data_IF_604735731068
#
_entry.id   IF_604735731068
#
_cell.length_a   1.000
_cell.length_b   1.000
_cell.length_c   1.000
_cell.angle_alpha   90.00
_cell.angle_beta   90.00
_cell.angle_gamma   90.00
#
_symmetry.space_group_name_H-M   'P 1'
#
loop_
_entity.id
_entity.type
_entity.pdbx_description
1 polymer ?
#
# COMPACT_ATOMS: atom_id res chain seq x y z
N UNK A 1 3.38 9.08 -16.73
CA UNK A 1 2.05 9.69 -16.52
C UNK A 1 2.66 10.38 -14.94
N UNK A 2 1.76 11.56 -14.00
CA UNK A 2 1.85 11.95 -13.20
C UNK A 2 1.01 10.83 -11.79
N UNK A 3 1.65 10.47 -10.97
CA UNK A 3 0.42 9.97 -9.83
C UNK A 3 -0.57 10.49 -9.84
N UNK A 4 -0.48 12.18 -9.24
CA UNK A 4 -1.84 13.10 -9.58
C UNK A 4 -2.53 13.44 -10.74
N UNK A 5 -1.95 12.57 -11.91
CA UNK A 5 -2.82 12.55 -13.51
C UNK A 5 -3.99 11.61 -13.14
N UNK A 6 -3.13 10.31 -12.41
CA UNK A 6 -4.27 8.74 -12.04
C UNK A 6 -5.00 8.75 -10.75
N UNK A 7 -4.98 9.69 -10.01
CA UNK A 7 -6.17 10.11 -9.02
C UNK A 7 -7.44 10.64 -9.61
N UNK A 8 -7.31 10.99 -10.63
CA UNK A 8 -8.65 11.34 -11.64
C UNK A 8 -9.75 10.17 -12.04
N UNK A 9 -9.02 8.92 -11.98
CA UNK A 9 -9.54 8.19 -12.37
C UNK A 9 -9.64 6.63 -11.33
N UNK A 10 -10.44 5.46 -11.98
CA UNK A 10 -10.78 4.54 -11.25
C UNK A 10 -9.41 3.45 -11.07
N UNK A 11 -8.50 4.17 -10.15
CA UNK A 11 -6.63 3.83 -9.93
C UNK A 11 -6.69 2.03 -9.32
N UNK A 12 -5.91 1.55 -10.00
CA UNK A 12 -5.58 -0.04 -9.20
C UNK A 12 -4.01 0.25 -9.22
N UNK A 13 -3.90 -0.26 -7.84
CA UNK A 13 -2.31 -0.37 -7.47
C UNK A 13 -2.30 -2.10 -6.91
N UNK A 14 -1.37 -2.03 -7.83
CA UNK A 14 -0.68 -3.90 -7.23
C UNK A 14 0.70 -3.81 -6.75
N UNK A 15 0.21 -4.65 -5.93
CA UNK A 15 1.14 -5.02 -4.34
C UNK A 15 2.34 -6.03 -5.22
N UNK A 16 3.68 -5.66 -5.10
CA UNK A 16 4.87 -6.03 -5.15
C UNK A 16 5.00 -6.63 -3.69
N UNK A 17 4.64 -8.09 -3.22
CA UNK A 17 5.20 -8.32 -1.75
C UNK A 17 6.40 -8.85 -2.01
N UNK A 18 7.42 -8.72 -1.36
CA UNK A 18 8.62 -9.21 -0.98
C UNK A 18 8.83 -10.42 -0.75
N UNK A 19 9.81 -11.59 -1.24
CA UNK A 19 9.78 -13.06 -0.32
C UNK A 19 10.42 -12.24 0.65
N UNK A 20 10.77 -12.51 2.05
CA UNK A 20 11.36 -12.87 3.06
C UNK A 20 12.92 -11.88 3.00
N UNK A 21 13.00 -10.93 3.74
CA UNK A 21 14.21 -9.67 3.59
C UNK A 21 15.05 -10.74 4.63
N UNK A 22 16.53 -10.17 4.46
CA UNK A 22 18.17 -10.69 5.38
C UNK A 22 17.12 -10.12 6.75
N UNK A 23 17.90 -11.04 8.08
CA UNK A 23 17.47 -10.13 9.36
C UNK A 23 15.73 -11.34 9.49
N UNK A 24 14.75 -12.07 8.45
CA UNK A 24 13.73 -12.20 9.02
C UNK A 24 14.08 -13.82 9.12
N UNK A 25 13.19 -14.37 10.12
CA UNK A 25 13.09 -15.97 10.40
C UNK A 25 12.79 -16.65 8.86
N UNK A 26 12.06 -16.04 7.70
CA UNK A 26 12.03 -17.00 6.64
C UNK A 26 13.16 -16.91 5.28
N UNK A 27 14.15 -16.03 5.89
CA UNK A 27 14.89 -15.52 4.71
C UNK A 27 15.77 -16.50 3.56
N UNK A 28 15.80 -17.04 2.52
CA UNK A 28 16.07 -18.30 2.20
C UNK A 28 18.06 -17.72 1.61
N UNK A 29 18.50 -16.56 1.83
CA UNK A 29 19.69 -16.79 1.94
C UNK A 29 19.92 -16.08 0.53
N UNK A 30 19.01 -15.69 -0.51
CA UNK A 30 19.49 -14.92 -1.85
C UNK A 30 18.87 -13.93 -1.80
N UNK A 31 19.40 -12.61 -2.16
CA UNK A 31 19.20 -11.31 -2.65
C UNK A 31 18.57 -11.23 -3.91
N UNK A 32 19.54 -11.81 -5.08
CA UNK A 32 19.28 -12.44 -6.12
C UNK A 32 17.62 -12.67 -6.57
N UNK A 33 17.34 -13.55 -6.01
CA UNK A 33 16.16 -14.34 -6.15
C UNK A 33 14.79 -13.37 -5.36
N UNK A 34 15.16 -12.83 -4.44
CA UNK A 34 14.18 -11.39 -4.03
C UNK A 34 13.86 -10.74 -4.99
N UNK A 35 15.23 -9.70 -5.71
CA UNK A 35 14.85 -9.46 -6.68
C UNK A 35 14.46 -8.99 -8.18
N UNK A 36 14.80 -10.97 -8.86
CA UNK A 36 14.65 -11.12 -9.35
C UNK A 36 13.15 -11.66 -9.20
N UNK A 37 12.28 -11.81 -8.27
CA UNK A 37 11.19 -12.16 -8.14
C UNK A 37 10.13 -10.93 -7.96
N UNK A 38 10.54 -9.80 -7.58
CA UNK A 38 9.66 -8.42 -7.17
C UNK A 38 9.48 -7.91 -8.73
N UNK A 39 10.55 -7.96 -9.92
CA UNK A 39 10.85 -7.60 -11.08
C UNK A 39 9.93 -7.69 -11.65
N UNK A 40 10.07 -9.38 -11.60
CA UNK A 40 9.20 -10.34 -12.37
C UNK A 40 7.60 -9.93 -11.96
N UNK A 41 6.95 -10.16 -11.10
CA UNK A 41 6.06 -9.81 -10.12
C UNK A 41 5.13 -8.29 -11.18
N UNK A 42 6.56 -6.85 -10.70
CA UNK A 42 6.18 -5.76 -11.62
C UNK A 42 5.58 -5.68 -12.76
N UNK A 43 6.87 -6.53 -13.27
CA UNK A 43 6.48 -6.21 -14.90
C UNK A 43 5.19 -7.14 -15.37
N UNK A 44 4.73 -8.03 -14.52
CA UNK A 44 3.51 -8.70 -14.94
C UNK A 44 2.24 -7.62 -14.59
N UNK A 45 2.04 -7.44 -13.88
CA UNK A 45 1.35 -6.08 -13.07
C UNK A 45 1.25 -4.93 -14.11
N UNK A 46 2.39 -4.26 -14.53
CA UNK A 46 2.75 -3.25 -15.54
C UNK A 46 1.91 -3.67 -17.24
N UNK A 47 2.63 -4.83 -17.61
CA UNK A 47 1.71 -5.29 -18.42
C UNK A 47 0.48 -5.83 -18.39
N UNK A 48 -0.48 -6.08 -17.36
CA UNK A 48 -1.66 -6.24 -16.86
C UNK A 48 -2.64 -4.93 -17.31
N UNK A 49 -1.99 -3.81 -16.92
CA UNK A 49 -2.35 -2.64 -17.18
C UNK A 49 -2.94 -2.00 -15.48
N UNK A 50 -1.79 -2.56 -14.81
CA UNK A 50 -2.49 -1.43 -13.11
C UNK A 50 -1.56 -0.16 -13.57
N UNK A 51 -2.46 1.01 -13.01
CA UNK A 51 -2.07 2.46 -12.92
C UNK A 51 -0.64 2.15 -12.00
N UNK A 52 -0.59 1.82 -11.02
CA UNK A 52 0.71 2.27 -10.07
C UNK A 52 1.20 0.79 -9.41
N UNK A 53 1.67 0.77 -8.62
CA UNK A 53 2.62 -0.66 -7.83
C UNK A 53 2.90 0.01 -6.00
N UNK A 54 2.89 -0.72 -5.23
CA UNK A 54 3.73 -0.78 -3.85
C UNK A 54 4.95 -1.95 -3.53
N UNK A 55 5.54 -1.30 -3.27
CA UNK A 55 6.41 -2.61 -3.35
C UNK A 55 6.74 -2.28 -1.55
N UNK A 56 6.04 -3.51 -1.07
CA UNK A 56 6.05 -3.95 0.26
C UNK A 56 6.79 -5.46 0.73
N UNK A 57 7.06 -5.15 2.33
CA UNK A 57 8.20 -6.36 2.82
C UNK A 57 7.23 -7.67 3.85
N UNK A 58 5.44 -7.13 3.31
CA UNK A 58 4.95 -7.84 4.08
C UNK A 58 5.15 -9.33 4.77
N UNK A 59 6.19 -9.68 4.04
CA UNK A 59 6.70 -11.76 4.33
C UNK A 59 7.37 -11.53 5.60
N UNK A 60 7.89 -10.45 6.30
CA UNK A 60 8.73 -10.39 6.73
C UNK A 60 7.92 -10.94 8.27
N UNK A 61 9.28 -12.22 8.89
CA UNK A 61 8.27 -12.47 9.98
C UNK A 61 9.39 -13.01 11.47
N UNK A 62 9.12 -12.43 12.48
CA UNK A 62 7.79 -11.73 13.18
C UNK A 62 8.13 -10.57 12.60
N UNK A 63 6.63 -9.34 12.71
CA UNK A 63 6.34 -8.38 11.57
C UNK A 63 6.78 -7.19 12.97
N UNK A 64 8.03 -6.08 12.78
CA UNK A 64 8.29 -4.91 13.86
C UNK A 64 7.89 -3.63 13.40
N UNK A 65 7.76 -2.80 13.85
CA UNK A 65 7.02 -1.45 14.05
C UNK A 65 8.15 -0.88 12.84
N UNK A 66 8.95 -0.42 12.81
CA UNK A 66 10.54 -0.53 12.32
C UNK A 66 11.56 -1.38 11.28
N UNK A 67 11.79 -1.18 10.45
CA UNK A 67 12.61 -1.74 9.96
C UNK A 67 14.21 -1.87 10.19
N UNK A 68 14.75 -3.07 10.33
CA UNK A 68 16.24 -3.23 10.73
C UNK A 68 17.03 -2.46 9.36
N UNK A 69 18.52 -2.50 9.58
CA UNK A 69 19.09 -1.61 8.70
C UNK A 69 19.67 -3.04 7.79
N UNK A 70 19.73 -4.09 7.68
CA UNK A 70 19.37 -4.85 6.44
C UNK A 70 18.24 -5.05 5.92
N UNK A 71 17.11 -4.81 6.21
CA UNK A 71 15.99 -5.10 6.09
C UNK A 71 15.76 -3.71 4.93
N UNK A 72 16.08 -2.49 5.76
CA UNK A 72 15.96 -1.14 4.60
C UNK A 72 16.88 -1.02 3.81
N UNK A 73 18.11 -1.61 3.73
CA UNK A 73 19.22 -1.35 2.46
C UNK A 73 18.37 -2.70 1.42
N UNK A 74 18.00 -3.96 2.06
CA UNK A 74 17.25 -5.04 0.96
C UNK A 74 16.31 -4.32 0.22
N UNK A 75 15.15 -3.98 1.09
CA UNK A 75 13.84 -3.16 0.12
C UNK A 75 14.34 -2.04 -0.26
N UNK A 76 15.63 -1.34 0.13
CA UNK A 76 16.02 0.19 -1.27
C UNK A 76 16.14 -0.63 -2.45
N UNK A 77 17.26 -1.55 -2.60
CA UNK A 77 17.60 -2.46 -3.41
C UNK A 77 16.55 -2.97 -4.39
N UNK A 78 15.66 -3.75 -3.94
CA UNK A 78 14.54 -4.03 -4.71
C UNK A 78 13.72 -3.20 -5.37
N UNK A 79 13.35 -2.38 -4.16
CA UNK A 79 12.42 -1.28 -4.98
C UNK A 79 13.29 -1.00 -6.01
N UNK A 80 14.54 -0.50 -5.82
CA UNK A 80 15.36 0.07 -7.04
C UNK A 80 15.30 -0.66 -8.56
N UNK A 81 15.67 -1.86 -8.29
CA UNK A 81 15.73 -2.49 -9.10
C UNK A 81 13.99 -2.69 -10.04
N UNK A 82 12.73 -3.02 -9.34
CA UNK A 82 12.02 -2.38 -9.56
C UNK A 82 11.46 -1.46 -10.42
N UNK A 83 11.68 0.06 -9.96
CA UNK A 83 11.77 1.36 -10.47
C UNK A 83 12.06 1.16 -11.84
N UNK A 84 13.58 1.26 -12.04
CA UNK A 84 14.10 0.70 -12.89
C UNK A 84 13.98 -0.34 -14.52
N UNK A 85 12.92 -1.09 -13.77
CA UNK A 85 12.52 -2.08 -15.25
C UNK A 85 10.91 -1.65 -15.30
N UNK A 86 10.14 -0.76 -14.89
CA UNK A 86 8.99 -0.14 -15.10
C UNK A 86 8.46 1.14 -15.42
N UNK A 87 7.68 1.23 -16.37
CA UNK A 87 7.62 2.98 -16.43
C UNK A 87 6.42 3.50 -15.53
N UNK A 88 5.68 2.67 -14.93
CA UNK A 88 3.74 2.99 -14.13
C UNK A 88 4.68 3.97 -12.33
N UNK A 89 3.97 4.78 -11.90
CA UNK A 89 4.16 5.24 -10.59
C UNK A 89 4.60 3.96 -9.27
N UNK A 90 5.85 4.51 -8.74
CA UNK A 90 6.04 3.14 -8.21
C UNK A 90 5.66 4.05 -6.30
N UNK A 91 4.86 3.23 -5.36
CA UNK A 91 5.11 3.54 -4.16
C UNK A 91 5.92 2.59 -3.17
N UNK A 92 6.13 2.99 -1.90
CA UNK A 92 6.95 2.13 -0.85
C UNK A 92 6.00 2.17 0.31
N UNK A 93 6.05 0.59 1.05
CA UNK A 93 5.24 0.71 2.57
C UNK A 93 6.37 -0.66 3.44
N UNK A 94 6.95 0.44 4.23
CA UNK A 94 7.70 -0.21 4.59
C UNK A 94 7.11 -0.74 6.02
N UNK A 95 6.45 -2.21 6.00
CA UNK A 95 5.63 -2.68 7.12
C UNK A 95 6.24 -3.21 8.21
N UNK A 96 5.92 -2.81 9.43
CA UNK A 96 4.44 -2.58 9.71
C UNK A 96 4.59 -0.83 9.48
N UNK A 97 5.41 0.02 10.03
CA UNK A 97 4.88 1.49 9.82
C UNK A 97 6.65 2.32 9.70
N UNK A 98 7.39 1.94 9.50
CA UNK A 98 8.48 2.34 9.35
C UNK A 98 8.40 4.04 8.00
N UNK A 99 7.48 5.11 8.64
CA UNK A 99 7.60 6.17 7.73
C UNK A 99 9.09 6.77 7.20
N UNK A 100 10.02 6.86 8.16
CA UNK A 100 11.38 6.89 7.75
C UNK A 100 11.89 6.08 6.70
N UNK A 101 11.90 4.22 6.77
CA UNK A 101 12.39 3.94 6.20
C UNK A 101 11.60 4.46 4.90
N UNK A 102 10.84 4.39 4.75
CA UNK A 102 9.73 4.42 3.36
C UNK A 102 9.95 5.98 2.87
N UNK A 103 10.11 6.97 3.87
CA UNK A 103 10.28 8.34 2.64
C UNK A 103 11.97 8.10 2.38
N UNK A 104 12.86 7.67 3.28
CA UNK A 104 14.06 7.54 2.79
C UNK A 104 14.61 6.55 1.19
N UNK A 105 13.46 5.71 1.26
CA UNK A 105 13.69 4.84 0.18
C UNK A 105 12.81 5.90 -1.03
N UNK A 106 11.86 6.04 -1.01
CA UNK A 106 11.06 6.43 -1.84
C UNK A 106 11.92 7.79 -2.47
N UNK A 107 12.43 8.56 -1.58
CA UNK A 107 13.39 9.37 -1.90
C UNK A 107 14.58 9.32 -2.67
N UNK A 108 15.38 8.18 -2.43
CA UNK A 108 16.39 7.59 -2.49
C UNK A 108 16.25 7.45 -4.17
N UNK A 109 15.17 6.55 -4.86
CA UNK A 109 14.60 5.86 -6.03
C UNK A 109 13.94 6.72 -6.77
N UNK A 110 13.65 7.74 -6.30
CA UNK A 110 12.47 9.34 -7.08
C UNK A 110 11.02 8.38 -7.31
N UNK A 111 10.89 7.18 -6.34
CA UNK A 111 8.93 6.84 -5.81
C UNK A 111 8.56 8.31 -5.79
N UNK A 112 6.98 7.72 -6.40
CA UNK A 112 5.71 8.44 -6.49
C UNK A 112 5.08 9.09 -4.72
N UNK A 113 5.40 7.91 -4.31
CA UNK A 113 4.39 7.96 -2.94
C UNK A 113 5.05 7.01 -1.82
N UNK A 114 4.34 7.21 -0.85
CA UNK A 114 4.94 6.08 0.27
C UNK A 114 3.13 5.62 1.02
N UNK A 115 2.78 4.27 1.59
CA UNK A 115 1.64 3.86 2.35
C UNK A 115 2.35 4.24 3.59
N UNK A 116 1.94 4.84 4.33
CA UNK A 116 1.73 4.84 6.08
C UNK A 116 0.25 4.29 6.90
N UNK A 117 0.63 2.86 7.20
CA UNK A 117 -0.85 2.28 8.07
C UNK A 117 -0.71 2.62 8.95
N UNK A 118 -0.33 3.89 9.80
CA UNK A 118 -0.58 4.62 10.93
C UNK A 118 -0.04 6.08 11.06
N UNK A 119 -1.24 6.25 10.07
CA UNK A 119 -1.20 7.92 10.42
C UNK A 119 -1.68 9.26 11.90
N UNK A 120 -2.63 8.83 11.87
CA UNK A 120 -3.61 9.43 13.05
C UNK A 120 -4.14 8.80 14.16
N UNK A 121 -4.28 7.54 13.86
CA UNK A 121 -4.87 6.60 14.87
C UNK A 121 -3.91 5.85 15.36
N UNK A 122 -3.92 5.90 17.01
CA UNK A 122 -3.00 4.58 18.18
C UNK A 122 -3.78 3.38 17.86
N UNK A 123 -2.81 2.57 17.73
CA UNK A 123 -3.35 0.73 17.76
C UNK A 123 -2.30 -0.02 18.12
N UNK A 124 -3.28 -0.98 18.22
CA UNK A 124 -2.63 -2.46 19.18
C UNK A 124 -1.82 -3.47 17.93
N UNK A 125 -1.25 -3.99 18.16
CA UNK A 125 -0.59 -5.17 17.00
C UNK A 125 0.15 -6.45 17.52
N UNK A 126 0.32 -7.34 17.19
CA UNK A 126 1.51 -8.61 17.96
C UNK A 126 2.68 -7.94 17.95
N UNK A 127 3.06 -6.47 17.25
CA UNK A 127 4.23 -5.44 17.70
C UNK A 127 4.00 -4.90 18.94
N UNK A 128 3.25 -4.42 19.68
CA UNK A 128 3.13 -3.83 20.59
C UNK A 128 1.86 -2.65 19.94
N UNK A 129 2.03 -1.15 20.73
CA UNK A 129 1.46 -0.15 20.70
C UNK A 129 2.25 0.55 19.77
N UNK A 130 1.82 1.34 18.67
CA UNK A 130 1.87 2.13 17.85
C UNK A 130 1.21 3.21 17.86
N UNK A 131 1.99 4.42 17.94
CA UNK A 131 1.44 5.87 18.14
C UNK A 131 1.32 6.26 16.65
N UNK A 132 0.33 7.45 16.50
CA UNK A 132 0.30 8.38 15.69
C UNK A 132 1.16 9.39 15.21
N UNK A 133 1.82 9.01 13.81
CA UNK A 133 3.48 9.42 13.09
C UNK A 133 3.01 10.82 12.39
N UNK A 134 1.53 11.59 12.28
CA UNK A 134 1.32 11.92 10.94
C UNK A 134 2.48 13.24 11.35
N UNK A 135 2.75 13.94 12.64
CA UNK A 135 3.63 14.69 12.79
C UNK A 135 4.96 15.02 12.16
N UNK A 136 5.44 13.95 12.59
CA UNK A 136 6.84 13.15 12.09
C UNK A 136 7.12 12.86 10.88
N UNK A 137 6.08 12.60 10.18
CA UNK A 137 6.23 12.29 8.96
C UNK A 137 6.15 13.61 7.74
N UNK A 138 5.62 14.86 8.18
CA UNK A 138 5.09 15.73 7.41
C UNK A 138 6.48 16.30 7.32
N UNK A 139 7.12 16.77 8.80
CA UNK A 139 8.17 17.38 9.20
C UNK A 139 9.42 16.38 8.50
N UNK A 140 9.58 15.01 8.68
CA UNK A 140 10.74 14.57 7.87
C UNK A 140 10.44 14.37 6.06
N UNK A 141 9.15 14.36 5.63
CA UNK A 141 9.23 14.72 4.43
C UNK A 141 9.86 16.01 4.03
N UNK A 142 9.18 17.25 4.76
CA UNK A 142 9.89 18.17 4.63
C UNK A 142 11.46 18.66 4.36
N UNK A 143 12.27 17.84 5.29
CA UNK A 143 13.25 18.10 5.62
C UNK A 143 14.32 17.53 4.50
N UNK A 144 13.68 15.91 3.66
CA UNK A 144 14.33 15.65 2.51
C UNK A 144 13.68 16.48 1.58
N UNK A 145 13.01 17.36 1.57
CA UNK A 145 12.45 18.13 0.32
C UNK A 145 12.01 17.24 -0.63
N UNK A 146 11.01 16.05 -0.22
CA UNK A 146 10.09 15.52 -0.60
C UNK A 146 8.56 15.69 -0.74
N UNK A 147 7.87 17.14 -1.00
CA UNK A 147 7.21 17.33 -1.08
C UNK A 147 6.03 16.52 -2.15
N UNK A 148 7.12 15.94 -2.96
CA UNK A 148 6.48 15.37 -4.70
C UNK A 148 6.22 14.04 -4.38
N UNK A 149 6.53 13.08 -3.19
CA UNK A 149 6.13 12.02 -2.79
C UNK A 149 4.84 12.28 -1.73
N UNK A 150 3.84 11.28 -2.33
CA UNK A 150 2.45 11.70 -1.74
C UNK A 150 2.31 11.11 -0.40
N UNK A 151 1.70 10.63 0.24
CA UNK A 151 1.11 10.00 1.53
C UNK A 151 -0.47 9.50 1.06
N UNK A 152 -0.21 8.29 1.36
CA UNK A 152 -0.99 7.25 1.28
C UNK A 152 -1.69 6.76 2.54
N UNK A 153 -2.18 6.85 3.68
CA UNK A 153 -2.91 6.87 4.61
C UNK A 153 -3.94 6.03 4.99
N UNK A 154 -3.77 4.69 5.97
CA UNK A 154 -4.90 4.16 6.43
C UNK A 154 -5.33 4.96 7.68
N UNK A 155 -6.70 4.81 7.13
CA UNK A 155 -7.46 4.80 8.78
C UNK A 155 -7.94 3.35 8.98
N UNK A 156 -7.61 3.09 10.59
CA UNK A 156 -8.19 2.06 11.35
C UNK A 156 -7.42 0.90 10.83
N UNK A 157 -6.05 1.03 10.51
CA UNK A 157 -5.77 -0.23 9.94
C UNK A 157 -5.82 -1.42 9.97
N UNK A 158 -6.20 -2.54 9.56
CA UNK A 158 -6.11 -4.13 8.71
C UNK A 158 -4.76 -4.65 9.81
N UNK A 159 -5.78 -5.68 10.38
CA UNK A 159 -4.08 -6.61 11.69
C UNK A 159 -4.22 -6.11 12.65
N UNK A 160 -5.28 -5.01 13.59
CA UNK A 160 -4.72 -4.02 14.00
C UNK A 160 -6.14 -4.18 15.50
N UNK A 161 -6.21 -3.06 16.17
CA UNK A 161 -6.89 -3.40 17.27
C UNK A 161 -6.89 -1.52 17.32
N UNK A 162 -7.72 -0.79 17.41
CA UNK A 162 -7.89 0.39 17.90
C UNK A 162 -7.92 0.29 19.60
N UNK A 163 -6.72 1.43 19.77
CA UNK A 163 -6.75 1.73 21.29
C UNK A 163 -8.09 2.35 21.94
N UNK A 164 -8.56 3.41 20.79
CA UNK A 164 -9.81 4.15 21.22
C UNK A 164 -10.92 3.36 20.63
N UNK A 165 -11.74 2.55 21.71
CA UNK A 165 -12.90 1.95 21.57
C UNK A 165 -13.86 3.07 20.73
N UNK A 166 -14.38 2.58 19.80
CA UNK A 166 -15.92 3.55 18.90
C UNK A 166 -15.45 4.43 18.54
N UNK A 167 -14.02 4.84 18.27
CA UNK A 167 -13.43 5.65 17.66
C UNK A 167 -14.18 5.54 15.62
N UNK A 168 -15.26 6.57 15.93
CA UNK A 168 -16.18 6.43 13.93
C UNK A 168 -14.93 6.36 12.97
N UNK A 169 -15.16 5.83 12.19
CA UNK A 169 -14.33 5.85 10.88
C UNK A 169 -13.80 6.92 10.25
N UNK A 170 -15.13 7.76 10.22
CA UNK A 170 -15.30 9.01 9.40
C UNK A 170 -14.19 10.25 10.53
N UNK A 171 -14.15 9.89 11.77
CA UNK A 171 -13.81 10.85 12.18
C UNK A 171 -12.17 10.52 11.95
N UNK A 172 -11.54 9.39 12.15
CA UNK A 172 -10.21 9.14 11.38
C UNK A 172 -9.31 9.25 10.27
N UNK A 173 -10.89 9.22 9.16
CA UNK A 173 -10.91 9.64 8.06
C UNK A 173 -10.23 11.47 8.11
N UNK A 174 -10.90 12.16 8.42
CA UNK A 174 -10.96 13.51 8.75
C UNK A 174 -9.78 14.05 9.59
N UNK A 175 -9.35 13.27 10.94
CA UNK A 175 -8.21 13.37 11.20
C UNK A 175 -7.02 13.24 10.14
N UNK A 176 -6.85 12.27 9.41
CA UNK A 176 -6.04 11.76 8.83
C UNK A 176 -5.63 12.96 7.19
N UNK A 177 -7.00 13.27 6.77
CA UNK A 177 -6.96 14.95 5.67
C UNK A 177 -6.51 16.08 6.38
N UNK A 178 -6.69 16.24 7.32
CA UNK A 178 -6.47 17.32 8.25
C UNK A 178 -5.07 17.44 8.98
N UNK A 179 -4.45 16.02 9.14
CA UNK A 179 -3.15 16.28 9.12
C UNK A 179 -1.60 16.26 7.97
N UNK A 180 -2.72 16.09 6.56
CA UNK A 180 -2.02 16.13 5.19
C UNK A 180 -1.49 14.95 4.93
N UNK A 181 -2.64 13.85 4.98
CA UNK A 181 -2.78 12.99 3.68
C UNK A 181 -3.48 13.23 2.51
N UNK A 182 -2.75 12.72 1.28
CA UNK A 182 -2.93 13.22 0.02
C UNK A 182 -4.18 12.12 -0.61
N UNK A 183 -4.01 10.86 0.17
CA UNK A 183 -5.01 9.67 -0.13
C UNK A 183 -5.45 8.75 1.28
N UNK A 184 -6.81 8.87 1.57
CA UNK A 184 -6.62 7.70 2.73
C UNK A 184 -7.13 6.66 2.26
N UNK A 185 -6.70 5.18 2.89
CA UNK A 185 -7.03 4.19 2.58
C UNK A 185 -7.92 3.34 3.84
N UNK A 186 -8.75 2.54 3.11
CA UNK A 186 -9.88 2.16 3.93
C UNK A 186 -9.48 0.83 4.09
N UNK A 187 -9.85 -0.28 4.60
CA UNK A 187 -9.28 -1.34 4.56
C UNK A 187 -10.12 -1.83 5.28
N UNK A 188 -10.58 -3.69 5.04
CA UNK A 188 -11.44 -4.81 6.22
C UNK A 188 -10.25 -4.77 7.09
N UNK A 189 -11.09 -5.95 7.85
CA UNK A 189 -10.70 -6.31 9.41
C UNK A 189 -9.17 -7.82 9.22
N UNK A 190 -8.81 -8.18 8.27
CA UNK A 190 -7.49 -8.12 7.56
C UNK A 190 -7.28 -8.58 6.16
N UNK A 191 -5.80 -9.53 6.18
CA UNK A 191 -5.64 -9.36 4.76
C UNK A 191 -6.32 -10.21 4.26
N UNK A 192 -7.11 -9.96 2.88
CA UNK A 192 -7.85 -10.65 2.28
C UNK A 192 -9.73 -10.23 2.64
N UNK A 193 -9.67 -9.67 3.38
CA UNK A 193 -11.00 -9.02 4.05
C UNK A 193 -11.43 -7.66 3.19
N UNK A 194 -12.03 -7.94 2.19
CA UNK A 194 -12.67 -6.37 2.04
C UNK A 194 -13.31 -4.86 3.34
N UNK A 195 -12.95 -3.94 3.11
CA UNK A 195 -13.56 -2.96 3.64
C UNK A 195 -15.25 -3.26 3.02
N UNK A 196 -16.17 -2.75 4.10
CA UNK A 196 -17.86 -3.05 3.06
C UNK A 196 -18.09 -1.72 2.64
N UNK A 197 -18.86 -1.87 1.42
CA UNK A 197 -19.24 -0.93 0.74
C UNK A 197 -20.02 0.35 1.35
N UNK A 198 -20.73 0.18 2.28
CA UNK A 198 -21.48 0.98 4.10
C UNK A 198 -19.82 2.04 4.49
N UNK A 199 -19.22 1.45 4.79
CA UNK A 199 -17.62 2.18 5.39
C UNK A 199 -17.17 3.45 4.22
N UNK A 200 -17.03 2.81 3.25
CA UNK A 200 -16.20 2.75 2.02
C UNK A 200 -17.39 4.54 1.80
N UNK A 201 -18.57 4.19 1.71
CA UNK A 201 -19.36 5.28 1.46
C UNK A 201 -19.14 6.08 2.68
N UNK A 202 -19.61 5.73 3.58
CA UNK A 202 -19.33 6.71 4.95
C UNK A 202 -18.28 7.94 5.26
N UNK A 203 -16.62 7.34 4.48
CA UNK A 203 -15.77 7.66 4.86
C UNK A 203 -15.36 8.82 2.93
N UNK A 204 -16.27 8.47 2.12
CA UNK A 204 -16.35 8.98 0.78
C UNK A 204 -17.01 10.40 0.82
N UNK A 205 -18.13 10.14 1.41
CA UNK A 205 -18.98 11.27 1.65
C UNK A 205 -18.66 12.34 2.22
N UNK A 206 -17.57 12.30 3.25
CA UNK A 206 -16.71 13.51 3.91
C UNK A 206 -15.81 13.68 3.43
N UNK A 207 -14.77 12.70 3.03
CA UNK A 207 -13.42 12.95 2.36
C UNK A 207 -13.29 14.26 1.05
N UNK A 208 -12.52 14.93 1.07
CA UNK A 208 -12.30 16.18 0.16
C UNK A 208 -11.10 15.65 -0.69
N UNK A 209 -10.25 14.51 -0.45
CA UNK A 209 -9.41 14.09 -0.93
C UNK A 209 -9.49 12.41 -1.31
N UNK A 210 -9.16 11.78 -2.34
CA UNK A 210 -9.04 10.31 -2.34
C UNK A 210 -9.08 9.48 -1.40
N UNK A 211 -10.32 8.63 -2.01
CA UNK A 211 -10.42 7.32 -1.45
C UNK A 211 -9.95 6.22 -1.65
N UNK A 212 -9.36 5.24 -1.16
CA UNK A 212 -9.28 4.21 -1.60
C UNK A 212 -9.51 2.82 -1.15
N UNK A 213 -9.91 1.68 -1.39
CA UNK A 213 -10.19 0.69 -1.00
C UNK A 213 -8.83 -0.18 -0.55
N UNK A 214 -8.68 -0.70 0.61
CA UNK A 214 -6.84 -1.25 0.80
C UNK A 214 -6.84 -2.61 1.32
N UNK A 215 -7.54 -3.42 0.77
CA UNK A 215 -7.95 -5.17 1.02
C UNK A 215 -8.95 -5.35 0.32
N UNK A 216 -9.14 -6.64 -0.01
CA UNK A 216 -10.06 -7.76 -0.41
C UNK A 216 -10.63 -7.79 -1.48
N UNK A 217 -10.27 -6.58 -2.41
CA UNK A 217 -10.61 -6.40 -3.50
C UNK A 217 -10.63 -7.76 -4.35
N UNK A 218 -11.67 -8.13 -5.19
CA UNK A 218 -11.30 -9.26 -5.94
C UNK A 218 -12.04 -8.98 -7.18
N UNK A 219 -12.22 -10.14 -7.78
CA UNK A 219 -13.23 -10.29 -9.62
C UNK A 219 -14.74 -10.18 -8.90
N UNK A 220 -15.30 -10.52 -7.59
CA UNK A 220 -16.84 -10.55 -7.38
C UNK A 220 -17.39 -9.40 -6.89
N UNK A 221 -16.19 -8.31 -6.40
CA UNK A 221 -16.50 -7.43 -5.34
C UNK A 221 -15.91 -6.00 -6.69
N UNK A 222 -15.19 -6.00 -7.05
CA UNK A 222 -14.35 -5.17 -8.21
C UNK A 222 -15.32 -3.80 -8.12
N UNK A 223 -16.63 -3.95 -9.17
CA UNK A 223 -17.47 -3.65 -9.32
C UNK A 223 -18.28 -3.03 -8.41
N UNK A 224 -18.51 -3.28 -7.31
CA UNK A 224 -19.59 -2.40 -6.10
C UNK A 224 -18.44 -1.93 -5.35
N UNK A 225 -17.10 -2.08 -5.63
CA UNK A 225 -15.71 -1.29 -4.62
C UNK A 225 -15.68 0.10 -5.64
N UNK A 226 -15.38 -0.19 -6.48
CA UNK A 226 -14.95 1.14 -7.47
C UNK A 226 -15.92 1.92 -7.93
N UNK A 227 -17.56 1.45 -7.60
CA UNK A 227 -19.15 2.64 -8.04
C UNK A 227 -18.80 3.39 -6.20
N UNK A 228 -17.69 3.12 -5.52
CA UNK A 228 -17.81 4.50 -4.68
C UNK A 228 -16.60 4.60 -4.49
N UNK A 229 -15.19 3.90 -4.13
CA UNK A 229 -13.98 4.34 -4.11
C UNK A 229 -13.46 5.02 -5.20
N UNK A 230 -12.47 6.23 -5.21
CA UNK A 230 -11.50 6.05 -6.25
C UNK A 230 -10.71 5.30 -6.97
N UNK A 231 -10.33 4.48 -6.05
CA UNK A 231 -9.31 3.04 -6.49
C UNK A 231 -8.98 2.66 -5.87
N UNK A 232 -8.49 1.27 -5.67
CA UNK A 232 -8.24 0.29 -5.07
C UNK A 232 -6.12 -0.32 -4.68
N UNK A 233 -5.74 -0.66 -4.05
CA UNK A 233 -4.50 -1.72 -3.43
C UNK A 233 -4.71 -2.99 -3.44
N UNK A 234 -4.73 -3.89 -4.08
CA UNK A 234 -4.92 -4.83 -4.83
C UNK A 234 -3.45 -5.78 -4.61
N UNK A 235 -3.76 -6.86 -3.65
CA UNK A 235 -2.50 -7.90 -3.20
C UNK A 235 -3.08 -9.16 -3.41
N UNK A 236 -3.09 -9.60 -2.71
CA UNK A 236 -3.56 -11.48 -2.73
C UNK A 236 -4.63 -11.73 -3.82
N UNK A 237 -5.43 -11.46 -4.28
CA UNK A 237 -6.51 -11.29 -5.31
C UNK A 237 -5.80 -11.77 -6.70
N UNK A 238 -4.56 -11.26 -6.74
CA UNK A 238 -4.05 -11.09 -8.02
C UNK A 238 -2.74 -12.17 -7.83
N UNK A 239 -2.32 -13.06 -6.75
CA UNK A 239 -1.73 -13.98 -6.41
C UNK A 239 -2.26 -15.47 -6.86
N UNK A 240 -1.46 -16.33 -7.36
CA UNK A 240 -1.54 -17.16 -7.56
C UNK A 240 -2.05 -18.29 -6.02
N UNK A 241 -3.42 -18.88 -6.40
CA UNK A 241 -4.05 -19.49 -5.03
C UNK A 241 -4.36 -18.23 -3.82
N UNK A 242 -4.19 -17.14 -4.22
CA UNK A 242 -4.33 -15.93 -2.95
C UNK A 242 -3.09 -15.79 -2.02
N UNK A 243 -2.17 -16.59 -2.34
CA UNK A 243 -1.13 -16.54 -1.20
C UNK A 243 -0.37 -15.70 -1.22
N UNK A 244 0.27 -14.39 -0.54
CA UNK A 244 1.29 -13.71 -0.88
C UNK A 244 2.30 -13.59 -0.77
N UNK A 245 2.61 -14.56 -0.83
CA UNK A 245 3.94 -15.62 -0.64
C UNK A 245 4.65 -15.66 -1.99
N UNK A 246 3.01 -16.08 -2.94
CA UNK A 246 3.01 -16.62 -4.44
C UNK A 246 3.19 -15.45 -5.26
N UNK A 247 4.16 -16.41 -6.63
CA UNK A 247 4.17 -15.32 -7.19
C UNK A 247 2.65 -14.63 -8.40
N UNK A 248 2.13 -13.32 -8.84
CA UNK A 248 1.47 -12.85 -9.36
C UNK A 248 1.04 -13.91 -10.80
N UNK A 249 -0.29 -13.40 -10.73
CA UNK A 249 -1.09 -14.54 -11.70
C UNK A 249 -1.64 -13.72 -12.66
N UNK A 250 -1.07 -13.74 -14.05
CA UNK A 250 -0.89 -13.00 -15.09
C UNK A 250 -2.60 -13.01 -15.56
N UNK A 251 -3.13 -14.18 -15.45
CA UNK A 251 -5.00 -14.29 -15.76
C UNK A 251 -5.30 -13.63 -15.17
N UNK A 252 -5.80 -13.76 -13.35
CA UNK A 252 -6.09 -12.99 -12.81
C UNK A 252 -6.41 -12.00 -12.81
N UNK A 253 -4.85 -11.21 -12.85
CA UNK A 253 -4.62 -9.09 -13.12
C UNK A 253 -5.56 -9.23 -14.48
N UNK A 254 -5.38 -9.59 -15.46
CA UNK A 254 -5.94 -9.30 -16.39
C UNK A 254 -7.53 -9.12 -16.52
N UNK A 255 -8.05 -10.20 -15.96
CA UNK A 255 -9.31 -10.75 -16.03
C UNK A 255 -10.12 -9.03 -15.17
N UNK A 256 -8.99 -8.93 -13.65
CA UNK A 256 -9.48 -7.90 -13.43
C UNK A 256 -9.65 -6.68 -13.72
N UNK A 257 -7.99 -6.11 -14.48
CA UNK A 257 -7.96 -5.46 -15.05
C UNK A 257 -9.18 -4.72 -16.66
N UNK A 258 -9.47 -5.89 -16.93
CA UNK A 258 -10.86 -5.79 -18.01
C UNK A 258 -12.12 -5.45 -17.22
N UNK A 259 -12.19 -6.04 -16.28
CA UNK A 259 -13.87 -5.29 -15.67
C UNK A 259 -13.43 -3.68 -15.19
N UNK A 260 -12.03 -3.16 -14.73
CA UNK A 260 -11.92 -1.69 -13.88
C UNK A 260 -11.81 -0.90 -15.96
N UNK A 261 -11.41 -1.14 -16.83
CA UNK A 261 -11.46 -0.51 -18.53
C UNK A 261 -13.49 -0.10 -18.26
N UNK A 262 -13.92 -0.59 -17.99
CA UNK A 262 -15.12 -0.59 -17.81
C UNK A 262 -15.78 0.85 -17.29
N UNK A 263 -14.93 1.14 -16.16
CA UNK A 263 -15.26 2.39 -15.64
C UNK A 263 -14.08 3.99 -16.21
N UNK A 264 -13.71 3.57 -17.28
CA UNK A 264 -12.72 4.72 -17.84
C UNK A 264 -13.57 5.22 -19.30
N UNK A 265 -14.57 4.24 -19.72
CA UNK A 265 -15.07 3.91 -20.87
C UNK A 265 -16.18 5.69 -20.80
#
# INVERSE_FOLDING_TARGET
MKLNDLLTRKTIIGMVHCLPLPGTRNYSGSMQQIIDRAVADATILEAAGVDALIVENTNDSPVAIDLDTEQTTALTVISSNVKNNISIPVGIDAAFCDYKAGLAIAYAIDADFIRVPVFTDTIVTSAGIIFPCAREVIKYRKALEAENILLFCDVQVKSSYPLVHNLPLEDSALMAQSNGADTIIVTGSRTGVSSSTEELDRVKQIAKIPVFSGSGLNLDNVTSILEIADGAIVGSALKKDGLLINPIDKEKTLQLMEIVKRFDA
#
